data_IF_140485124676
#
_entry.id   IF_140485124676
#
_cell.length_a   1.000
_cell.length_b   1.000
_cell.length_c   1.000
_cell.angle_alpha   90.00
_cell.angle_beta   90.00
_cell.angle_gamma   90.00
#
_symmetry.space_group_name_H-M   'P 1'
#
loop_
_entity.id
_entity.type
_entity.pdbx_description
1 polymer ?
#
# COMPACT_ATOMS: atom_id res chain seq x y z
N UNK A 1 -19.74 -14.97 11.61
CA UNK A 1 -19.58 -13.86 10.35
C UNK A 1 -19.30 -14.58 8.71
N UNK A 2 -20.08 -14.12 8.17
CA UNK A 2 -19.60 -14.43 6.29
C UNK A 2 -18.16 -14.21 6.21
N UNK A 3 -18.26 -15.31 4.95
CA UNK A 3 -16.47 -15.73 5.31
C UNK A 3 -16.69 -14.65 3.61
N UNK A 4 -17.46 -14.02 3.16
CA UNK A 4 -17.69 -13.22 1.94
C UNK A 4 -17.08 -11.24 2.50
N UNK A 5 -17.42 -11.49 3.91
CA UNK A 5 -17.26 -10.23 4.52
C UNK A 5 -15.80 -10.21 5.58
N UNK A 6 -15.56 -10.90 5.54
CA UNK A 6 -14.11 -11.72 7.09
C UNK A 6 -13.03 -11.45 5.79
N UNK A 7 -13.27 -12.20 4.85
CA UNK A 7 -11.91 -12.10 3.58
C UNK A 7 -11.34 -10.89 3.18
N UNK A 8 -12.36 -9.78 2.81
CA UNK A 8 -12.42 -8.74 2.27
C UNK A 8 -11.72 -7.68 3.52
N UNK A 9 -12.18 -7.44 4.53
CA UNK A 9 -11.78 -6.91 5.60
C UNK A 9 -10.51 -7.25 6.03
N UNK A 10 -10.26 -8.12 5.97
CA UNK A 10 -9.15 -8.93 6.70
C UNK A 10 -7.64 -8.40 5.57
N UNK A 11 -7.97 -8.36 4.37
CA UNK A 11 -6.83 -8.35 3.10
C UNK A 11 -7.20 -6.74 3.27
N UNK A 12 -8.08 -5.50 3.45
CA UNK A 12 -7.67 -4.15 3.81
C UNK A 12 -7.14 -3.78 4.82
N UNK A 13 -7.06 -4.72 5.96
CA UNK A 13 -6.46 -4.47 6.88
C UNK A 13 -4.75 -4.52 6.89
N UNK A 14 -4.47 -5.63 5.91
CA UNK A 14 -3.50 -5.89 5.65
C UNK A 14 -2.90 -5.05 4.77
N UNK A 15 -3.28 -4.18 3.81
CA UNK A 15 -3.24 -3.60 2.77
C UNK A 15 -2.90 -2.19 3.27
N UNK A 16 -3.73 -1.75 4.57
CA UNK A 16 -3.57 -0.63 5.34
C UNK A 16 -2.24 -0.53 5.73
N UNK A 17 -2.05 -1.59 6.65
CA UNK A 17 -0.84 -1.98 7.22
C UNK A 17 0.46 -1.86 6.03
N UNK A 18 0.73 -2.98 4.79
CA UNK A 18 1.34 -2.28 3.94
C UNK A 18 1.96 -1.05 3.87
N UNK A 19 0.61 -0.48 3.12
CA UNK A 19 0.61 0.76 3.04
C UNK A 19 1.61 1.94 4.54
N UNK A 20 1.22 1.89 5.50
CA UNK A 20 2.29 2.47 6.79
C UNK A 20 3.25 2.17 6.42
N UNK A 21 3.62 0.64 6.15
CA UNK A 21 5.31 0.03 6.28
C UNK A 21 5.96 0.84 4.61
N UNK A 22 5.46 1.32 3.91
CA UNK A 22 5.78 2.09 2.66
C UNK A 22 5.99 3.32 3.33
N UNK A 23 5.03 4.36 3.65
CA UNK A 23 5.10 4.96 4.39
C UNK A 23 6.62 5.68 4.95
N UNK A 24 6.57 4.54 6.05
CA UNK A 24 7.82 5.01 6.81
C UNK A 24 9.11 4.32 6.25
N UNK A 25 9.15 3.62 5.40
CA UNK A 25 10.26 3.43 4.72
C UNK A 25 10.67 4.40 3.31
N UNK A 26 9.90 4.85 3.12
CA UNK A 26 9.64 6.17 2.38
C UNK A 26 10.57 7.61 3.37
N UNK A 27 10.32 7.38 4.34
CA UNK A 27 10.79 8.41 5.46
C UNK A 27 11.73 8.20 5.80
N UNK A 28 12.27 7.09 5.66
CA UNK A 28 13.73 6.42 6.09
C UNK A 28 14.39 6.73 4.74
N UNK A 29 14.27 6.51 3.73
CA UNK A 29 14.81 6.29 2.30
C UNK A 29 15.15 8.46 1.88
N UNK A 30 14.06 8.74 2.52
CA UNK A 30 14.74 10.64 2.03
C UNK A 30 15.63 10.94 3.22
N UNK A 31 15.17 10.36 4.69
CA UNK A 31 16.23 11.24 5.36
C UNK A 31 17.69 10.47 4.94
N UNK A 32 17.80 9.32 4.55
CA UNK A 32 18.99 8.93 4.18
C UNK A 32 19.63 9.55 2.59
N UNK A 33 18.56 9.70 1.60
CA UNK A 33 18.99 10.54 0.49
C UNK A 33 19.49 12.20 0.67
N UNK A 34 18.79 12.31 1.90
CA UNK A 34 19.45 14.21 2.08
C UNK A 34 20.88 13.69 3.02
N UNK A 35 21.04 12.44 3.40
CA UNK A 35 22.63 12.45 4.34
C UNK A 35 23.71 12.18 3.34
N UNK A 36 23.38 11.52 2.11
CA UNK A 36 24.20 10.76 1.44
C UNK A 36 24.53 11.27 0.04
N UNK A 37 25.51 11.32 -0.61
CA UNK A 37 26.05 12.33 -1.47
C UNK A 37 26.79 11.40 -2.79
N UNK A 38 25.94 11.43 -4.08
CA UNK A 38 26.66 10.66 -5.29
C UNK A 38 25.57 8.89 -5.30
N UNK A 39 26.79 8.03 -5.84
CA UNK A 39 26.36 6.92 -5.97
C UNK A 39 24.89 5.95 -5.27
N UNK A 40 24.92 6.06 -3.88
CA UNK A 40 24.49 5.79 -2.93
C UNK A 40 22.87 6.38 -2.80
N UNK A 41 22.70 8.10 -3.72
CA UNK A 41 21.96 8.49 -3.68
C UNK A 41 20.70 7.81 -4.74
N UNK A 42 21.05 7.16 -5.98
CA UNK A 42 20.48 6.87 -7.04
C UNK A 42 19.72 5.33 -6.21
N UNK A 43 20.94 4.82 -5.59
CA UNK A 43 20.41 3.28 -4.72
C UNK A 43 18.97 3.95 -3.62
N UNK A 44 19.03 5.08 -3.69
CA UNK A 44 18.04 5.14 -2.36
C UNK A 44 16.84 5.66 -3.18
N UNK A 45 17.20 6.33 -4.22
CA UNK A 45 15.45 6.64 -5.30
C UNK A 45 14.87 5.49 -5.85
N UNK A 46 15.85 4.45 -6.43
CA UNK A 46 15.61 3.25 -6.55
C UNK A 46 14.76 2.37 -5.67
N UNK A 47 15.16 2.47 -4.60
CA UNK A 47 14.29 1.89 -3.35
C UNK A 47 13.35 2.38 -3.19
N UNK A 48 13.15 3.51 -3.16
CA UNK A 48 11.70 4.59 -3.32
C UNK A 48 10.76 4.33 -4.06
N UNK A 49 11.23 4.42 -5.71
CA UNK A 49 10.46 4.21 -6.31
C UNK A 49 9.77 2.41 -6.65
N UNK A 50 10.54 1.13 -5.78
CA UNK A 50 10.10 0.03 -5.67
C UNK A 50 8.76 0.13 -4.50
N UNK A 51 9.09 0.63 -3.24
CA UNK A 51 8.42 1.04 -2.47
C UNK A 51 6.99 1.71 -3.08
N UNK A 52 7.15 3.03 -3.54
CA UNK A 52 6.20 3.62 -4.44
C UNK A 52 4.86 2.41 -5.35
N UNK A 53 6.15 1.60 -6.37
CA UNK A 53 5.28 0.21 -6.81
C UNK A 53 4.56 -0.75 -5.94
N UNK A 54 5.13 -1.30 -5.03
CA UNK A 54 4.19 -1.85 -4.10
C UNK A 54 3.02 -1.22 -3.09
N UNK A 55 3.37 -0.20 -2.79
CA UNK A 55 2.03 1.16 -2.37
C UNK A 55 0.89 1.29 -3.23
N UNK A 56 1.69 1.57 -4.91
CA UNK A 56 0.38 1.33 -5.62
C UNK A 56 -0.37 0.00 -6.05
N UNK A 57 0.43 -0.90 -5.93
CA UNK A 57 -0.36 -2.33 -6.30
C UNK A 57 -1.34 -2.83 -5.18
N UNK A 58 -0.42 -2.34 -4.00
CA UNK A 58 -1.44 -2.27 -2.29
C UNK A 58 -2.82 -1.83 -2.36
N UNK A 59 -2.54 -0.34 -3.13
CA UNK A 59 -3.30 0.46 -3.34
C UNK A 59 -4.89 -0.12 -4.11
N UNK A 60 -4.27 -0.32 -5.17
CA UNK A 60 -5.59 -1.05 -6.01
C UNK A 60 -5.88 -2.30 -5.81
N UNK A 61 -5.36 -3.28 -4.94
CA UNK A 61 -5.92 -4.25 -4.89
C UNK A 61 -7.11 -3.98 -3.22
N UNK A 62 -6.97 -2.84 -2.44
CA UNK A 62 -7.78 -2.80 -1.18
C UNK A 62 -8.85 -2.23 -2.28
N UNK A 63 -8.55 -1.35 -2.77
CA UNK A 63 -9.72 -0.79 -3.73
C UNK A 63 -10.99 -1.52 -4.42
N UNK A 64 -10.59 -2.58 -4.96
CA UNK A 64 -10.95 -3.59 -5.86
C UNK A 64 -11.60 -4.45 -4.55
N UNK A 65 -11.27 -4.76 -3.46
CA UNK A 65 -11.46 -5.86 -2.57
C UNK A 65 -12.65 -4.60 -2.01
N UNK A 66 -12.76 -3.79 -1.85
CA UNK A 66 -13.40 -2.48 -0.80
C UNK A 66 -15.03 -2.17 -1.24
N UNK A 67 -14.57 -2.18 -3.08
CA UNK A 67 -15.63 -2.28 -4.09
C UNK A 67 -16.46 -3.50 -4.12
N UNK A 68 -15.73 -4.78 -3.72
CA UNK A 68 -16.26 -6.40 -3.65
C UNK A 68 -16.94 -5.80 -2.32
N UNK A 69 -16.44 -5.84 -1.54
CA UNK A 69 -17.28 -5.62 0.21
C UNK A 69 -18.57 -4.67 0.25
N UNK A 70 -18.44 -3.73 -0.50
CA UNK A 70 -19.62 -2.65 -0.70
C UNK A 70 -20.69 -3.80 -1.27
N UNK A 71 -20.63 -4.26 -2.43
CA UNK A 71 -21.40 -4.86 -3.46
C UNK A 71 -21.96 -6.34 -2.32
N UNK A 72 -20.86 -6.79 -1.57
CA UNK A 72 -21.70 -7.58 -0.96
C UNK A 72 -22.17 -7.24 0.47
N UNK A 73 -22.20 -6.08 0.89
CA UNK A 73 -23.05 -5.30 1.58
C UNK A 73 -24.03 -5.07 0.88
N UNK A 74 -24.35 -4.96 0.34
CA UNK A 74 -25.40 -4.76 -1.02
C UNK A 74 -25.56 -2.93 -1.57
N UNK A 75 -24.50 -2.56 -1.34
CA UNK A 75 -24.52 -1.14 -1.69
C UNK A 75 -23.98 -1.38 -2.77
N UNK A 76 -25.99 -1.09 -3.88
CA UNK A 76 -25.47 -0.53 -5.45
C UNK A 76 -24.10 0.52 -6.00
N UNK A 77 -23.23 0.31 -5.65
CA UNK A 77 -22.37 1.17 -6.60
C UNK A 77 -22.72 1.33 -8.46
N UNK A 78 -24.23 2.07 -8.30
CA UNK A 78 -23.94 2.30 -10.24
C UNK A 78 -23.74 3.45 -10.50
#
# INVERSE_FOLDING_TARGET
>A
MNVAVLVPLVVVILCTLTLLGCYLAFDRLQTRAEQTTGGQHWAAIGAAAGVGFVALCAFWACFAFSAGLLQALGFNLR
#
